data_IF_903763475789
#
_entry.id   IF_903763475789
#
_cell.length_a   1.000
_cell.length_b   1.000
_cell.length_c   1.000
_cell.angle_alpha   90.00
_cell.angle_beta   90.00
_cell.angle_gamma   90.00
#
_symmetry.space_group_name_H-M   'P 1'
#
loop_
_entity.id
_entity.type
_entity.pdbx_description
1 polymer ?
#
# COMPACT_ATOMS: atom_id res chain seq x y z
N UNK A 1 0.65 9.22 -15.74
CA UNK A 1 1.17 8.67 -13.91
C UNK A 1 1.83 7.73 -14.35
N UNK A 2 2.95 7.84 -13.35
CA UNK A 2 4.16 6.74 -13.50
C UNK A 2 4.06 5.97 -12.24
N UNK A 3 4.75 4.76 -12.82
CA UNK A 3 4.57 3.22 -11.29
C UNK A 3 5.25 4.49 -10.01
N UNK A 4 6.33 5.22 -9.72
CA UNK A 4 6.70 6.06 -8.69
C UNK A 4 5.61 7.11 -8.34
N UNK A 5 5.06 7.27 -9.11
CA UNK A 5 3.92 8.35 -8.71
C UNK A 5 2.46 7.83 -8.19
N UNK A 6 2.46 6.33 -8.89
CA UNK A 6 1.21 5.65 -8.33
C UNK A 6 1.61 5.28 -6.98
N UNK A 7 3.04 4.94 -6.66
CA UNK A 7 3.37 4.05 -5.62
C UNK A 7 3.62 5.16 -4.31
N UNK A 8 3.61 6.52 -4.48
CA UNK A 8 3.72 7.51 -3.64
C UNK A 8 2.69 7.86 -3.19
N UNK A 9 1.65 8.04 -4.07
CA UNK A 9 -0.01 8.23 -3.63
C UNK A 9 -0.47 6.93 -3.09
N UNK A 10 -0.41 6.51 -3.20
CA UNK A 10 -0.65 4.63 -2.53
C UNK A 10 -0.29 4.76 -1.33
N UNK A 11 1.08 4.72 -1.28
CA UNK A 11 1.69 5.17 0.46
C UNK A 11 1.37 6.29 1.42
N UNK A 12 1.05 7.28 0.65
CA UNK A 12 1.11 8.41 1.17
C UNK A 12 0.14 8.53 2.59
N UNK A 13 -0.97 7.65 2.67
CA UNK A 13 -1.41 7.72 3.77
C UNK A 13 -0.81 6.77 4.98
N UNK A 14 -0.02 5.88 4.91
CA UNK A 14 0.95 5.21 5.53
C UNK A 14 2.18 6.04 5.96
N UNK A 15 2.89 6.92 4.93
CA UNK A 15 3.67 7.81 5.28
C UNK A 15 3.19 9.12 6.75
N UNK A 16 1.72 9.42 5.82
CA UNK A 16 1.66 10.10 6.94
C UNK A 16 1.53 9.75 8.51
N UNK A 17 1.24 8.51 8.35
CA UNK A 17 0.51 8.17 9.53
C UNK A 17 1.55 7.71 10.31
N UNK A 18 2.69 7.40 10.35
CA UNK A 18 4.05 6.89 10.55
C UNK A 18 4.57 7.88 10.93
N UNK A 19 4.87 9.21 10.29
CA UNK A 19 5.20 10.50 10.16
C UNK A 19 4.59 11.07 11.61
N UNK A 20 3.21 11.29 11.89
CA UNK A 20 2.67 11.98 12.72
C UNK A 20 2.40 10.68 14.28
N UNK A 21 2.24 9.66 13.82
CA UNK A 21 2.00 8.60 15.07
C UNK A 21 0.49 8.70 15.58
N UNK A 22 0.60 8.45 16.88
CA UNK A 22 -0.37 8.42 17.77
C UNK A 22 -2.22 8.26 17.13
N UNK A 23 -2.88 9.26 17.35
CA UNK A 23 -4.33 9.55 16.64
C UNK A 23 -4.49 8.81 14.85
N UNK A 24 -3.23 9.04 13.89
CA UNK A 24 -3.15 8.70 12.72
C UNK A 24 -2.98 7.53 12.63
N UNK A 25 -1.85 6.73 13.23
CA UNK A 25 -1.38 5.33 13.65
C UNK A 25 -2.47 4.85 13.73
N UNK A 26 -3.72 5.07 14.90
CA UNK A 26 -4.44 4.43 15.36
C UNK A 26 -5.40 4.08 14.59
N UNK A 27 -6.00 5.38 13.72
CA UNK A 27 -6.87 4.89 12.87
C UNK A 27 -6.14 3.77 11.57
N UNK A 28 -5.10 3.93 11.32
CA UNK A 28 -5.11 3.25 9.56
C UNK A 28 -4.38 1.98 10.68
N UNK A 29 -4.17 1.25 12.52
CA UNK A 29 -3.85 0.03 12.55
C UNK A 29 -5.76 -0.35 12.70
N UNK A 30 -6.68 0.60 12.91
CA UNK A 30 -8.38 0.03 13.03
C UNK A 30 -8.47 -0.27 11.60
N UNK A 31 -8.07 0.42 10.42
CA UNK A 31 -8.20 0.21 9.12
C UNK A 31 -8.23 -1.95 8.64
N UNK A 32 -6.66 -1.46 9.24
CA UNK A 32 -5.84 -2.91 9.18
C UNK A 32 -6.15 -3.96 10.19
N UNK A 33 -6.90 -3.74 10.84
CA UNK A 33 -7.23 -4.98 11.58
C UNK A 33 -9.00 -5.21 11.12
N UNK A 34 -9.45 -4.72 10.27
CA UNK A 34 -10.89 -4.91 9.83
C UNK A 34 -10.28 -5.19 8.75
N UNK A 35 -9.47 -4.89 7.77
CA UNK A 35 -8.79 -5.69 6.69
C UNK A 35 -8.94 -6.92 6.78
N UNK A 36 -8.66 -7.26 7.79
CA UNK A 36 -7.86 -8.79 7.97
C UNK A 36 -9.07 -9.77 8.99
N UNK A 37 -10.19 -8.87 10.12
CA UNK A 37 -11.23 -9.86 10.54
C UNK A 37 -12.30 -8.66 10.01
N UNK A 38 -12.77 -8.63 9.15
CA UNK A 38 -13.83 -7.68 8.92
C UNK A 38 -15.17 -8.19 9.60
N UNK A 39 -16.11 -7.19 10.49
CA UNK A 39 -17.06 -7.13 10.93
C UNK A 39 -18.40 -7.67 10.45
N UNK A 40 -19.48 -8.18 10.40
CA UNK A 40 -20.28 -8.73 9.42
C UNK A 40 -21.08 -7.17 9.06
N UNK A 41 -21.18 -7.65 7.80
CA UNK A 41 -21.64 -6.19 7.04
C UNK A 41 -20.88 -5.90 6.20
N UNK A 42 -19.48 -5.67 6.22
CA UNK A 42 -18.37 -5.06 5.92
C UNK A 42 -17.81 -5.22 4.55
N UNK A 43 -18.51 -6.86 4.24
CA UNK A 43 -18.82 -6.17 2.88
C UNK A 43 -19.29 -5.06 1.70
N UNK A 44 -20.08 -4.66 2.20
CA UNK A 44 -20.69 -2.95 1.33
C UNK A 44 -19.54 -2.33 0.84
N UNK A 45 -18.19 -2.51 2.03
CA UNK A 45 -17.14 -1.43 1.57
C UNK A 45 -16.24 -2.35 0.36
N UNK A 46 -16.49 -3.30 0.11
CA UNK A 46 -15.38 -3.68 -0.79
C UNK A 46 -15.68 -2.91 -2.12
N UNK A 47 -16.65 -2.52 -2.73
CA UNK A 47 -17.12 -1.87 -3.92
C UNK A 47 -16.10 -0.53 -3.79
N UNK A 48 -15.82 0.22 -2.78
CA UNK A 48 -14.86 1.60 -2.53
C UNK A 48 -13.83 1.09 -2.78
N UNK A 49 -13.01 0.20 -2.37
CA UNK A 49 -11.86 -0.61 -2.18
C UNK A 49 -11.37 -1.34 -3.65
N UNK A 50 -12.62 -1.24 -4.13
CA UNK A 50 -12.34 -2.50 -5.92
C UNK A 50 -11.67 -1.12 -6.71
N UNK A 51 -12.74 -0.09 -6.30
CA UNK A 51 -12.41 1.07 -7.44
C UNK A 51 -10.77 1.45 -7.36
N UNK A 52 -10.48 1.88 -6.07
CA UNK A 52 -8.76 2.08 -5.90
C UNK A 52 -7.92 1.18 -6.61
N UNK A 53 -8.25 -0.10 -6.33
CA UNK A 53 -7.69 -1.35 -6.84
C UNK A 53 -7.89 -1.09 -8.53
N UNK A 54 -8.84 -0.92 -9.15
CA UNK A 54 -9.15 -0.65 -10.70
C UNK A 54 -8.64 0.06 -11.07
N UNK A 55 -8.44 1.15 -10.82
CA UNK A 55 -7.65 2.61 -10.98
C UNK A 55 -6.03 2.34 -10.96
N UNK A 56 -5.51 1.72 -9.74
CA UNK A 56 -3.92 1.48 -9.80
C UNK A 56 -3.80 -0.06 -10.72
N UNK A 57 -4.86 -0.92 -11.23
CA UNK A 57 -4.33 -1.84 -12.02
C UNK A 57 -4.42 -1.32 -13.52
N UNK A 58 -5.21 -0.11 -13.64
CA UNK A 58 -5.22 0.74 -14.93
C UNK A 58 -4.17 1.39 -15.43
N UNK A 59 -3.66 2.16 -14.58
CA UNK A 59 -2.27 2.59 -14.40
C UNK A 59 -1.11 1.87 -15.01
N UNK A 60 -1.03 0.39 -14.12
CA UNK A 60 0.02 -0.48 -14.09
C UNK A 60 -0.01 -1.09 -16.04
N UNK A 61 -1.42 -1.59 -16.26
CA UNK A 61 -1.38 -1.81 -17.52
C UNK A 61 -1.28 -1.37 -18.84
N UNK A 62 -0.45 0.39 -18.26
CA UNK A 62 0.07 0.53 -19.12
C UNK A 62 1.36 1.40 -19.38
N UNK A 63 1.87 0.47 -18.19
CA UNK A 63 2.84 0.62 -17.94
C UNK A 63 3.93 -0.38 -17.79
N UNK A 64 3.28 -2.02 -17.81
CA UNK A 64 4.02 -2.98 -17.45
C UNK A 64 3.03 -4.08 -18.85
N UNK A 65 3.48 -3.43 -20.23
CA UNK A 65 3.07 -4.77 -21.43
C UNK A 65 3.51 -5.72 -21.02
N UNK A 66 2.82 -6.48 -21.30
CA UNK A 66 3.41 -8.24 -21.24
C UNK A 66 2.66 -8.91 -19.75
N UNK A 67 2.44 -8.02 -18.96
CA UNK A 67 2.36 -8.70 -17.53
C UNK A 67 0.69 -8.35 -17.63
N UNK A 68 -0.01 -10.12 -17.04
CA UNK A 68 -1.18 -9.93 -17.00
C UNK A 68 -2.63 -9.65 -16.22
N UNK A 69 -3.46 -9.08 -16.29
CA UNK A 69 -4.35 -8.40 -15.29
C UNK A 69 -4.48 -9.08 -13.96
N UNK A 70 -4.30 -10.43 -14.02
CA UNK A 70 -4.47 -10.96 -12.85
C UNK A 70 -3.25 -10.75 -12.07
N UNK A 71 -2.38 -10.92 -12.65
CA UNK A 71 -1.48 -10.57 -11.51
C UNK A 71 -0.43 -8.84 -11.33
N UNK A 72 -0.96 -7.96 -12.12
CA UNK A 72 -1.05 -6.58 -11.62
C UNK A 72 -2.32 -6.83 -10.17
N UNK A 73 -3.14 -6.98 -10.43
CA UNK A 73 -4.40 -7.49 -9.57
C UNK A 73 -3.32 -7.91 -7.80
N UNK A 74 -2.75 -9.16 -7.94
CA UNK A 74 -1.81 -9.70 -7.02
C UNK A 74 -0.79 -8.46 -6.16
N UNK A 75 -0.20 -8.20 -7.35
CA UNK A 75 1.15 -7.28 -7.08
C UNK A 75 0.08 -5.97 -5.84
N UNK A 76 -0.58 -5.41 -6.64
CA UNK A 76 -1.22 -4.59 -5.95
C UNK A 76 -2.27 -5.02 -4.43
N UNK A 77 -2.63 -6.04 -4.28
CA UNK A 77 -2.54 -6.37 -3.17
C UNK A 77 -1.05 -6.93 -1.83
N UNK A 78 -0.15 -7.85 -2.74
CA UNK A 78 0.93 -7.32 -1.74
C UNK A 78 1.74 -6.12 -1.86
N UNK A 79 0.93 -4.92 -2.42
CA UNK A 79 1.56 -3.85 -2.12
C UNK A 79 0.55 -3.34 -0.65
N UNK A 80 -0.35 -3.48 -0.93
CA UNK A 80 -1.46 -2.88 0.14
C UNK A 80 -1.37 -3.86 1.34
N UNK A 81 -1.05 -5.42 1.30
CA UNK A 81 -0.54 -6.05 2.64
C UNK A 81 0.39 -5.54 3.34
N UNK A 82 1.63 -5.44 2.42
CA UNK A 82 3.00 -4.72 3.50
C UNK A 82 2.83 -3.61 3.96
N UNK A 83 1.67 -2.40 3.25
CA UNK A 83 1.45 -1.43 3.76
C UNK A 83 0.36 -1.76 5.29
N UNK A 84 -0.41 -2.94 5.20
CA UNK A 84 -1.05 -3.42 6.24
C UNK A 84 -0.52 -3.66 7.36
N UNK A 85 0.57 -4.55 7.30
CA UNK A 85 1.31 -4.97 7.65
C UNK A 85 2.17 -4.03 8.80
N UNK A 86 2.59 -2.94 8.40
CA UNK A 86 3.45 -1.67 8.84
C UNK A 86 2.60 -1.23 9.78
N UNK A 87 1.01 -1.12 9.67
CA UNK A 87 0.16 -0.69 10.64
C UNK A 87 0.46 -1.27 11.90
N UNK A 88 0.47 -2.51 11.91
CA UNK A 88 0.05 -3.49 13.04
C UNK A 88 1.73 -3.69 13.50
N UNK A 89 2.63 -3.32 13.13
CA UNK A 89 3.71 -4.08 13.30
C UNK A 89 4.41 -2.68 14.43
N UNK A 90 4.95 -3.71 15.44
CA UNK A 90 5.54 -2.73 16.42
C UNK A 90 6.99 -2.04 15.93
N UNK A 91 6.74 -0.76 15.11
CA UNK A 91 7.64 -0.10 14.82
C UNK A 91 8.49 0.89 15.31
N UNK A 92 9.44 0.16 15.73
CA UNK A 92 10.01 1.07 16.76
C UNK A 92 11.19 2.22 16.30
N UNK A 93 12.66 2.51 16.86
CA UNK A 93 13.44 2.82 15.92
C UNK A 93 13.74 3.33 14.46
N UNK A 94 13.33 2.46 13.39
CA UNK A 94 12.93 2.54 12.38
C UNK A 94 12.31 3.65 11.63
N UNK A 95 11.53 3.75 12.29
CA UNK A 95 10.57 4.99 11.92
C UNK A 95 10.29 6.29 12.96
N UNK A 96 10.59 6.19 14.22
CA UNK A 96 10.85 7.31 15.23
C UNK A 96 11.29 8.51 14.71
N UNK A 97 10.87 9.52 14.90
CA UNK A 97 11.81 10.75 14.97
C UNK A 97 11.58 10.93 13.40
N UNK A 98 11.53 10.16 12.95
CA UNK A 98 11.61 10.63 11.31
C UNK A 98 10.58 11.48 10.71
N UNK A 99 10.70 12.53 9.80
CA UNK A 99 9.80 13.21 8.97
C UNK A 99 8.96 12.11 7.59
N UNK A 100 7.98 12.42 6.88
CA UNK A 100 7.39 12.48 6.28
C UNK A 100 8.19 12.01 4.66
N UNK A 101 8.94 12.97 4.61
CA UNK A 101 9.74 12.48 3.35
C UNK A 101 11.29 11.77 3.88
N UNK A 102 11.27 11.33 5.06
CA UNK A 102 12.58 10.71 5.22
C UNK A 102 11.77 8.93 5.18
N UNK A 103 10.46 9.24 5.68
CA UNK A 103 9.64 7.53 5.79
C UNK A 103 9.56 7.23 4.34
N UNK A 104 9.10 8.58 3.78
CA UNK A 104 8.43 8.33 1.74
C UNK A 104 10.35 7.27 0.98
N UNK A 105 11.07 8.04 1.64
CA UNK A 105 12.44 7.44 1.35
C UNK A 105 12.23 5.75 1.42
N UNK A 106 12.25 5.26 2.87
CA UNK A 106 11.95 4.20 2.86
C UNK A 106 11.01 3.36 2.28
N UNK A 107 9.65 4.21 2.52
CA UNK A 107 8.55 2.91 1.85
C UNK A 107 8.81 2.80 0.55
N UNK A 108 8.90 4.10 -0.18
CA UNK A 108 8.33 4.17 -1.62
C UNK A 108 9.57 3.05 -2.77
N UNK A 109 10.98 2.94 -2.36
CA UNK A 109 11.45 2.16 -3.29
C UNK A 109 10.79 0.20 -2.89
N UNK A 110 10.23 0.18 -1.86
CA UNK A 110 9.74 -1.24 -1.73
C UNK A 110 8.00 -1.28 -2.09
N UNK A 111 7.17 0.06 -2.28
CA UNK A 111 5.95 -0.02 -3.02
C UNK A 111 6.07 -0.17 -3.97
N UNK A 112 6.95 0.55 -5.00
CA UNK A 112 7.43 0.74 -6.27
C UNK A 112 7.46 -0.94 -6.69
N UNK A 113 8.78 -1.78 -5.86
CA UNK A 113 9.24 -2.96 -6.54
C UNK A 113 8.08 -3.74 -6.46
N UNK A 114 7.19 -3.99 -5.07
CA UNK A 114 6.26 -4.81 -4.86
C UNK A 114 5.27 -4.45 -6.66
N UNK A 115 4.99 -3.54 -6.56
CA UNK A 115 4.04 -3.07 -7.72
C UNK A 115 5.09 -3.35 -9.45
N UNK A 116 5.86 -3.07 -9.35
CA UNK A 116 6.82 -3.26 -10.46
C UNK A 116 7.30 -4.76 -11.18
N UNK A 117 7.32 -5.42 -10.28
CA UNK A 117 7.50 -7.06 -9.60
C UNK A 117 8.98 -6.91 -9.99
N UNK A 118 9.71 -7.69 -9.26
CA UNK A 118 10.94 -8.52 -10.01
C UNK A 118 11.16 -9.18 -11.38
N UNK A 119 12.33 -8.59 -12.43
CA UNK A 119 12.59 -8.94 -13.91
C UNK A 119 13.25 -10.51 -13.38
N UNK A 120 12.36 -11.42 -13.37
CA UNK A 120 12.63 -12.88 -13.01
C UNK A 120 12.99 -13.22 -12.18
N UNK A 121 12.30 -13.71 -11.10
CA UNK A 121 13.21 -14.85 -10.29
C UNK A 121 12.49 -16.07 -11.00
N UNK A 122 13.79 -16.16 -12.27
CA UNK A 122 13.64 -17.69 -12.71
C UNK A 122 14.29 -19.06 -11.78
#
# INVERSE_FOLDING_TARGET
>A
MSIEQLASAFARPMVRALAAGGDELAIMRTVARVATDPPEGWGRLSAKFDRTRKDAVAVLTAKLPGVGRAELNFRTRCAAGLLNWLALAPLGAEVAGKSERQIEQLLLPVVVGALRGASNVR
#
